data_IF_035593881234
#
_entry.id   IF_035593881234
#
_cell.length_a   1.000
_cell.length_b   1.000
_cell.length_c   1.000
_cell.angle_alpha   90.00
_cell.angle_beta   90.00
_cell.angle_gamma   90.00
#
_symmetry.space_group_name_H-M   'P 1'
#
loop_
_entity.id
_entity.type
_entity.pdbx_description
1 polymer ?
#
# COMPACT_ATOMS: atom_id res chain seq x y z
N UNK A 1 -35.55 -0.71 -11.55
CA UNK A 1 -33.87 -1.34 -10.75
C UNK A 1 -33.12 -2.19 -11.52
N UNK A 2 -32.15 -1.79 -12.28
CA UNK A 2 -31.19 -2.72 -12.90
C UNK A 2 -29.81 -3.50 -11.78
N UNK A 3 -29.91 -4.57 -12.40
CA UNK A 3 -28.96 -5.46 -11.25
C UNK A 3 -27.49 -5.22 -11.81
N UNK A 4 -26.71 -4.09 -11.37
CA UNK A 4 -25.15 -3.85 -11.58
C UNK A 4 -24.54 -5.22 -10.93
N UNK A 5 -23.55 -5.37 -11.60
CA UNK A 5 -22.70 -6.39 -11.62
C UNK A 5 -20.99 -6.03 -11.41
N UNK A 6 -20.70 -6.36 -10.25
CA UNK A 6 -19.18 -5.51 -10.23
C UNK A 6 -18.55 -6.69 -10.18
N UNK A 7 -17.38 -6.44 -11.27
CA UNK A 7 -16.28 -7.50 -11.98
C UNK A 7 -15.17 -7.06 -11.32
N UNK A 8 -14.07 -7.86 -10.70
CA UNK A 8 -12.93 -7.42 -9.68
C UNK A 8 -11.88 -8.93 -10.05
N UNK A 9 -10.99 -8.35 -10.60
CA UNK A 9 -9.62 -8.61 -11.15
C UNK A 9 -8.17 -8.46 -10.32
N UNK A 10 -7.18 -9.15 -9.37
CA UNK A 10 -6.09 -8.61 -9.18
C UNK A 10 -4.99 -9.83 -10.00
N UNK A 11 -3.95 -9.15 -10.18
CA UNK A 11 -2.77 -10.06 -10.50
C UNK A 11 -1.45 -9.85 -9.10
N UNK A 12 -0.49 -11.01 -9.35
CA UNK A 12 -0.01 -10.98 -7.71
C UNK A 12 1.11 -11.77 -8.30
N UNK A 13 2.61 -11.42 -8.16
CA UNK A 13 4.09 -12.02 -8.46
C UNK A 13 4.59 -12.21 -6.86
N UNK A 14 5.56 -13.06 -7.56
CA UNK A 14 6.46 -13.74 -5.36
C UNK A 14 7.67 -13.51 -6.58
N UNK A 15 7.96 -12.67 -5.39
CA UNK A 15 9.40 -12.05 -5.68
C UNK A 15 10.49 -12.84 -4.31
N UNK A 16 11.26 -13.43 -4.64
CA UNK A 16 12.33 -13.86 -3.98
C UNK A 16 13.29 -12.95 -3.21
N UNK A 17 13.42 -13.15 -1.93
CA UNK A 17 14.33 -12.41 -0.94
C UNK A 17 14.93 -13.00 0.58
N UNK A 18 15.70 -12.66 0.62
CA UNK A 18 16.68 -13.17 2.06
C UNK A 18 17.24 -12.12 2.79
N UNK A 19 17.65 -11.92 3.62
CA UNK A 19 18.43 -10.84 4.67
C UNK A 19 19.16 -11.53 6.11
N UNK A 20 20.31 -10.63 6.32
CA UNK A 20 20.80 -11.62 7.32
C UNK A 20 20.15 -10.69 8.68
N UNK A 21 19.53 -11.00 9.53
CA UNK A 21 19.25 -10.53 10.49
C UNK A 21 20.05 -9.44 11.67
N UNK A 22 19.11 -8.26 12.08
CA UNK A 22 20.40 -7.24 12.71
C UNK A 22 20.57 -7.71 13.82
N UNK A 23 19.62 -8.50 14.46
CA UNK A 23 19.60 -8.83 16.15
C UNK A 23 20.13 -9.92 16.19
N UNK A 24 20.00 -10.93 15.52
CA UNK A 24 20.12 -12.67 16.33
C UNK A 24 21.86 -12.91 14.96
N UNK A 25 21.63 -12.11 13.67
CA UNK A 25 22.71 -11.99 13.01
C UNK A 25 22.65 -13.70 12.05
N UNK A 26 22.06 -14.04 12.09
CA UNK A 26 21.05 -15.38 11.37
C UNK A 26 20.77 -14.70 9.86
N UNK A 27 21.17 -15.55 9.35
CA UNK A 27 20.44 -15.76 7.68
C UNK A 27 18.72 -16.09 7.59
N UNK A 28 18.01 -15.40 7.18
CA UNK A 28 16.69 -15.36 7.12
C UNK A 28 16.60 -16.90 6.72
N UNK A 29 17.29 -17.15 5.82
CA UNK A 29 16.64 -17.95 4.68
C UNK A 29 15.99 -17.39 3.89
N UNK A 30 15.56 -18.32 2.42
CA UNK A 30 14.71 -17.92 1.31
C UNK A 30 13.56 -17.44 1.85
N UNK A 31 12.81 -16.07 1.24
CA UNK A 31 11.48 -15.73 2.02
C UNK A 31 10.96 -15.34 0.56
N UNK A 32 9.79 -15.44 0.90
CA UNK A 32 8.54 -14.91 -0.89
C UNK A 32 7.77 -13.96 -0.13
N UNK A 33 8.29 -12.70 -0.87
CA UNK A 33 7.21 -11.38 -1.23
C UNK A 33 6.44 -11.84 -2.15
N UNK A 34 4.78 -11.77 -1.66
CA UNK A 34 3.73 -11.51 -2.58
C UNK A 34 3.71 -9.99 -3.18
N UNK A 35 4.02 -9.28 -4.06
CA UNK A 35 3.30 -8.09 -4.85
C UNK A 35 2.33 -8.40 -5.47
N UNK A 36 1.06 -7.43 -5.02
CA UNK A 36 -0.08 -7.46 -5.89
C UNK A 36 -0.49 -6.16 -6.06
N UNK A 37 -0.68 -6.28 -7.57
CA UNK A 37 -1.58 -4.96 -8.53
C UNK A 37 -2.35 -4.51 -7.54
N UNK A 38 -2.99 -3.09 -7.82
CA UNK A 38 -4.11 -2.45 -7.01
C UNK A 38 -5.26 -3.48 -7.96
N UNK A 39 -6.45 -3.67 -7.56
CA UNK A 39 -8.03 -4.86 -8.26
C UNK A 39 -8.31 -3.78 -9.19
N UNK A 40 -8.73 -4.08 -10.10
CA UNK A 40 -8.87 -3.69 -11.22
C UNK A 40 -10.62 -4.03 -11.38
N UNK A 41 -10.97 -3.08 -11.57
CA UNK A 41 -12.65 -3.23 -11.78
C UNK A 41 -13.87 -2.70 -13.08
N UNK A 42 -14.56 -3.53 -13.32
CA UNK A 42 -15.33 -3.14 -14.55
C UNK A 42 -16.70 -3.39 -13.66
N UNK A 43 -17.55 -2.17 -13.98
CA UNK A 43 -19.09 -2.20 -14.03
C UNK A 43 -19.63 -3.01 -14.61
N UNK A 44 -21.01 -3.73 -14.88
CA UNK A 44 -21.54 -4.17 -16.03
C UNK A 44 -23.21 -4.75 -15.67
N UNK A 45 -24.11 -4.47 -16.26
CA UNK A 45 -25.61 -4.75 -15.99
C UNK A 45 -25.88 -6.40 -16.15
N UNK A 46 -24.38 -7.15 -16.86
CA UNK A 46 -24.54 -8.62 -17.13
C UNK A 46 -23.37 -9.10 -16.25
N UNK A 47 -24.36 -10.71 -15.21
CA UNK A 47 -23.76 -11.27 -14.63
C UNK A 47 -22.05 -12.23 -15.37
N UNK A 48 -22.00 -12.28 -16.67
CA UNK A 48 -20.47 -12.38 -17.05
C UNK A 48 -20.35 -11.22 -18.17
N UNK A 49 -19.00 -11.24 -18.13
CA UNK A 49 -18.51 -9.63 -19.40
C UNK A 49 -18.36 -10.78 -20.44
N UNK A 50 -18.57 -9.96 -21.56
CA UNK A 50 -17.97 -9.72 -22.71
C UNK A 50 -16.51 -10.18 -22.78
N UNK A 51 -15.93 -11.14 -24.01
CA UNK A 51 -14.98 -10.85 -24.03
C UNK A 51 -13.60 -10.09 -23.92
N UNK A 52 -14.65 -8.74 -24.96
CA UNK A 52 -13.96 -7.57 -24.80
C UNK A 52 -13.84 -6.84 -23.40
N UNK A 53 -14.73 -7.09 -22.46
CA UNK A 53 -14.48 -6.66 -21.10
C UNK A 53 -13.29 -6.97 -20.59
N UNK A 54 -13.88 -8.51 -20.19
CA UNK A 54 -12.40 -9.27 -19.79
C UNK A 54 -11.22 -9.06 -20.27
N UNK A 55 -10.88 -8.84 -21.56
CA UNK A 55 -9.44 -8.46 -22.03
C UNK A 55 -9.59 -7.43 -21.55
N UNK A 56 -10.32 -6.20 -21.42
CA UNK A 56 -10.02 -4.88 -20.34
C UNK A 56 -9.40 -5.29 -19.22
N UNK A 57 -10.51 -6.03 -18.67
CA UNK A 57 -10.29 -6.33 -17.36
C UNK A 57 -8.80 -6.86 -17.36
N UNK A 58 -8.55 -7.91 -17.84
CA UNK A 58 -7.15 -8.58 -17.79
C UNK A 58 -6.04 -7.58 -17.67
N UNK A 59 -6.28 -6.44 -19.18
CA UNK A 59 -4.77 -5.74 -19.66
C UNK A 59 -4.93 -4.69 -18.64
N UNK A 60 -5.68 -4.11 -17.39
CA UNK A 60 -5.58 -3.54 -16.31
C UNK A 60 -5.64 -4.11 -15.09
N UNK A 61 -5.51 -5.20 -14.54
CA UNK A 61 -5.13 -6.06 -13.73
C UNK A 61 -3.60 -6.56 -14.04
N UNK A 62 -3.31 -6.58 -15.09
CA UNK A 62 -1.63 -6.92 -15.51
C UNK A 62 -1.12 -5.55 -15.37
N UNK A 63 -1.47 -4.34 -16.00
CA UNK A 63 -0.76 -3.19 -16.01
C UNK A 63 -0.54 -2.59 -14.51
N UNK A 64 -1.56 -2.92 -13.46
CA UNK A 64 -1.16 -2.59 -12.35
C UNK A 64 -0.21 -3.20 -11.49
N UNK A 65 -0.46 -4.53 -12.41
CA UNK A 65 0.45 -5.54 -11.55
C UNK A 65 2.11 -5.08 -11.71
N UNK A 66 2.69 -4.71 -13.09
CA UNK A 66 3.42 -4.13 -13.53
C UNK A 66 4.14 -2.80 -13.10
N UNK A 67 2.86 -2.00 -12.72
CA UNK A 67 3.27 -0.68 -11.98
C UNK A 67 4.12 -1.29 -10.73
N UNK A 68 3.09 -2.07 -9.69
CA UNK A 68 3.65 -1.95 -8.79
C UNK A 68 4.89 -2.77 -8.48
N UNK A 69 5.23 -3.23 -9.45
CA UNK A 69 6.37 -4.12 -9.60
C UNK A 69 7.40 -3.38 -9.63
N UNK A 70 7.24 -2.45 -10.59
CA UNK A 70 8.26 -1.73 -11.35
C UNK A 70 8.50 -0.70 -9.84
N UNK A 71 7.73 0.36 -9.62
CA UNK A 71 7.74 0.84 -8.52
C UNK A 71 8.59 0.23 -6.89
N UNK A 72 8.21 -0.74 -7.10
CA UNK A 72 9.03 -1.37 -5.79
C UNK A 72 9.83 -1.34 -6.02
N UNK A 73 10.54 -2.13 -7.03
CA UNK A 73 11.87 -1.76 -7.98
C UNK A 73 12.87 -1.07 -7.38
N UNK A 74 12.04 0.46 -8.27
CA UNK A 74 12.83 1.65 -8.39
C UNK A 74 12.99 1.94 -6.92
N UNK A 75 11.89 1.98 -5.99
CA UNK A 75 11.53 2.33 -4.68
C UNK A 75 13.10 1.53 -3.84
N UNK A 76 13.04 0.37 -3.48
CA UNK A 76 14.24 -0.53 -3.53
C UNK A 76 15.48 -0.07 -3.65
N UNK A 77 15.42 0.12 -5.20
CA UNK A 77 17.07 0.31 -6.04
C UNK A 77 17.22 1.92 -5.46
N UNK A 78 16.46 2.84 -5.53
CA UNK A 78 17.44 4.03 -5.50
C UNK A 78 16.98 4.89 -4.27
N UNK A 79 15.63 4.13 -3.97
CA UNK A 79 15.11 5.21 -2.76
C UNK A 79 15.82 4.39 -1.05
N UNK A 80 16.03 2.84 -1.28
CA UNK A 80 16.25 2.50 -0.25
C UNK A 80 15.03 1.49 0.61
N UNK A 81 14.14 2.22 0.26
CA UNK A 81 12.22 2.01 0.67
C UNK A 81 11.47 1.02 -0.18
N UNK A 82 11.48 0.14 0.76
CA UNK A 82 10.88 -1.44 1.05
C UNK A 82 9.50 -1.57 1.25
N UNK A 83 9.16 -2.21 -0.15
CA UNK A 83 7.67 -2.54 0.12
C UNK A 83 7.20 -3.29 1.19
N UNK A 84 6.12 -3.52 1.28
CA UNK A 84 5.10 -3.65 2.51
C UNK A 84 4.78 -5.59 2.42
N UNK A 85 5.36 -5.90 1.20
CA UNK A 85 5.03 -7.01 0.72
C UNK A 85 6.54 -7.66 1.37
N UNK A 86 7.59 -6.88 1.64
CA UNK A 86 8.50 -7.78 2.27
C UNK A 86 8.45 -7.52 3.66
N UNK A 87 7.95 -9.41 4.47
CA UNK A 87 7.94 -8.69 5.59
C UNK A 87 9.23 -8.82 6.27
N UNK A 88 9.06 -7.97 7.55
CA UNK A 88 10.77 -7.51 8.24
C UNK A 88 10.91 -8.00 9.37
N UNK A 89 10.08 -9.12 9.44
CA UNK A 89 10.42 -10.31 10.92
C UNK A 89 11.31 -10.87 10.52
N UNK A 90 12.17 -11.49 11.54
CA UNK A 90 13.26 -12.52 11.30
C UNK A 90 12.75 -13.41 11.68
N UNK A 91 12.41 -14.60 10.90
CA UNK A 91 11.79 -15.75 11.35
C UNK A 91 12.65 -16.84 12.51
N UNK A 92 14.03 -16.49 13.03
CA UNK A 92 14.79 -16.86 13.91
C UNK A 92 14.25 -15.97 15.61
N UNK A 93 14.22 -14.75 15.78
CA UNK A 93 13.89 -14.55 16.50
C UNK A 93 12.73 -13.30 16.61
N UNK A 94 11.51 -13.56 15.83
CA UNK A 94 10.75 -12.55 15.61
C UNK A 94 10.96 -10.84 16.15
N UNK A 95 12.20 -10.12 15.66
CA UNK A 95 12.62 -8.92 15.64
C UNK A 95 12.29 -8.29 14.59
N UNK A 96 11.65 -7.25 14.55
CA UNK A 96 11.48 -6.48 12.82
C UNK A 96 13.00 -5.67 12.81
N UNK A 97 13.25 -5.82 11.22
CA UNK A 97 14.35 -5.40 10.92
C UNK A 97 14.00 -3.48 10.74
N UNK A 98 15.32 -2.86 10.58
CA UNK A 98 15.68 -1.28 10.52
C UNK A 98 15.43 -0.90 9.38
N UNK A 99 15.42 -2.15 8.54
CA UNK A 99 15.43 -1.65 6.82
C UNK A 99 14.24 -0.91 6.79
N UNK A 100 12.98 -1.89 6.96
CA UNK A 100 11.56 -1.96 7.19
C UNK A 100 10.88 -0.52 7.88
N UNK A 101 11.93 0.65 8.23
CA UNK A 101 11.31 1.65 9.08
C UNK A 101 11.21 3.02 7.84
N UNK A 102 12.10 2.59 7.21
CA UNK A 102 12.49 3.99 5.30
C UNK A 102 10.69 3.30 4.86
N UNK A 103 10.28 2.45 4.54
CA UNK A 103 9.12 2.51 4.27
C UNK A 103 7.83 2.55 4.64
N UNK A 104 8.23 2.33 6.38
CA UNK A 104 7.22 2.95 6.87
C UNK A 104 7.01 4.40 6.94
N UNK A 105 7.92 5.28 7.49
CA UNK A 105 7.99 6.85 6.88
C UNK A 105 7.06 6.91 5.84
N UNK A 106 7.87 6.43 4.42
CA UNK A 106 6.76 6.49 3.10
C UNK A 106 5.88 6.86 3.56
N UNK A 107 4.97 5.49 3.75
CA UNK A 107 3.67 5.23 3.83
C UNK A 107 2.98 6.57 5.11
N UNK A 108 3.75 6.85 5.94
CA UNK A 108 3.16 7.58 6.91
C UNK A 108 2.08 8.66 6.77
N UNK A 109 2.52 9.37 5.38
CA UNK A 109 1.70 10.22 5.22
C UNK A 109 0.53 10.10 4.40
N UNK A 110 0.48 8.80 3.71
CA UNK A 110 -0.67 8.37 2.40
C UNK A 110 -2.10 8.28 3.11
N UNK A 111 -2.49 7.97 4.44
CA UNK A 111 -3.54 7.41 4.77
C UNK A 111 -4.24 8.74 5.49
N UNK A 112 -3.49 9.52 5.70
CA UNK A 112 -3.81 11.38 6.20
C UNK A 112 -4.55 11.95 4.97
N UNK A 113 -3.11 12.25 4.50
CA UNK A 113 -3.38 12.88 3.04
C UNK A 113 -4.67 12.87 2.59
N UNK A 114 -5.22 10.83 1.94
CA UNK A 114 -6.64 10.77 1.09
C UNK A 114 -7.49 11.12 2.51
N UNK A 115 -7.48 10.89 3.34
CA UNK A 115 -8.67 11.17 4.65
C UNK A 115 -8.56 13.29 4.51
N UNK A 116 -7.97 14.31 4.32
CA UNK A 116 -7.75 15.42 3.78
C UNK A 116 -8.44 16.04 2.69
N UNK A 117 -7.85 15.33 2.22
CA UNK A 117 -8.68 15.28 0.37
C UNK A 117 -10.16 14.89 0.12
N UNK A 118 -10.05 13.65 1.05
CA UNK A 118 -11.79 13.05 1.05
C UNK A 118 -12.19 14.24 1.64
N UNK A 119 -12.37 14.82 3.01
CA UNK A 119 -13.12 15.40 3.85
C UNK A 119 -12.83 17.13 3.09
N UNK A 120 -12.47 17.29 2.65
CA UNK A 120 -12.05 18.70 1.27
C UNK A 120 -13.36 18.33 0.10
N UNK A 121 -13.31 17.03 -0.67
CA UNK A 121 -14.20 16.44 -1.39
C UNK A 121 -15.55 16.73 -1.00
N UNK A 122 -16.20 15.99 0.60
CA UNK A 122 -16.93 15.80 0.57
C UNK A 122 -17.55 17.24 1.70
N UNK A 123 -16.77 17.38 1.94
CA UNK A 123 -17.36 18.96 2.70
C UNK A 123 -18.00 20.57 1.98
N UNK A 124 -17.22 20.28 1.14
CA UNK A 124 -17.24 21.17 -0.29
C UNK A 124 -19.28 20.40 -1.38
N UNK A 125 -18.71 19.30 -1.61
CA UNK A 125 -20.52 18.42 -1.95
C UNK A 125 -21.45 18.81 -0.87
N UNK A 126 -20.96 18.86 0.11
CA UNK A 126 -22.45 18.36 0.86
C UNK A 126 -22.14 20.58 1.52
N UNK A 127 -21.32 21.41 1.10
CA UNK A 127 -21.72 23.15 0.95
C UNK A 127 -22.91 23.55 -0.05
N UNK A 128 -22.65 22.85 -1.20
CA UNK A 128 -23.05 22.94 -2.70
C UNK A 128 -24.27 22.12 -2.56
N UNK A 129 -24.37 21.16 -2.58
CA UNK A 129 -25.42 20.23 -2.72
C UNK A 129 -26.61 19.91 -1.84
N UNK A 130 -26.20 20.32 -0.54
CA UNK A 130 -26.75 19.87 0.42
C UNK A 130 -28.13 20.79 0.55
N UNK A 131 -29.62 20.91 -0.09
CA UNK A 131 -30.24 22.00 0.00
C UNK A 131 -31.01 22.05 1.41
N UNK A 132 -30.36 22.65 2.41
CA UNK A 132 -30.95 22.57 4.05
C UNK A 132 -30.48 24.01 4.17
N UNK A 133 -30.93 24.48 5.38
CA UNK A 133 -30.46 25.95 5.48
C UNK A 133 -29.28 25.84 6.11
N UNK A 134 -28.75 24.85 6.93
CA UNK A 134 -27.61 24.49 7.94
C UNK A 134 -26.81 24.04 6.86
N UNK A 135 -26.84 24.00 5.69
CA UNK A 135 -25.81 23.37 4.84
C UNK A 135 -24.27 23.58 5.12
N UNK A 136 -23.59 24.78 5.60
CA UNK A 136 -22.50 25.02 6.43
C UNK A 136 -21.82 24.20 7.60
N UNK A 137 -22.88 24.28 8.04
CA UNK A 137 -22.50 23.96 9.68
C UNK A 137 -22.38 21.78 9.51
N UNK A 138 -23.07 21.58 8.30
CA UNK A 138 -23.18 20.15 8.02
C UNK A 138 -22.01 19.96 7.23
N UNK A 139 -21.71 20.41 6.40
CA UNK A 139 -20.06 20.31 5.51
C UNK A 139 -18.91 20.53 6.39
N UNK A 140 -19.16 21.29 7.34
CA UNK A 140 -17.73 21.41 8.54
C UNK A 140 -17.95 20.26 9.53
N UNK A 141 -19.11 19.69 9.78
CA UNK A 141 -19.19 18.44 10.33
C UNK A 141 -18.35 16.93 9.64
N UNK A 142 -19.35 17.32 8.74
CA UNK A 142 -18.62 16.22 7.87
C UNK A 142 -17.12 16.33 7.52
N UNK A 143 -16.43 17.47 6.94
CA UNK A 143 -15.14 17.99 7.18
C UNK A 143 -14.05 17.02 8.27
N UNK A 144 -14.77 18.24 9.45
CA UNK A 144 -14.26 17.83 10.73
C UNK A 144 -13.74 16.67 11.00
N UNK A 145 -14.69 15.75 10.64
CA UNK A 145 -14.72 14.50 10.74
C UNK A 145 -13.60 13.79 10.59
N UNK A 146 -13.62 13.87 9.05
CA UNK A 146 -12.43 13.04 7.97
C UNK A 146 -10.84 13.54 8.31
N UNK A 147 -11.10 15.29 8.67
CA UNK A 147 -9.60 15.89 9.69
C UNK A 147 -9.06 14.97 10.95
N UNK A 148 -10.53 14.67 11.90
CA UNK A 148 -10.18 13.95 12.68
C UNK A 148 -9.39 12.89 12.91
N UNK A 149 -10.20 11.93 11.66
CA UNK A 149 -9.83 10.51 11.18
C UNK A 149 -8.57 10.81 10.44
N UNK A 150 -7.61 12.08 9.61
CA UNK A 150 -6.42 11.83 9.12
C UNK A 150 -5.30 12.69 10.57
N UNK A 151 -6.22 13.01 11.75
CA UNK A 151 -5.05 13.53 12.36
C UNK A 151 -4.98 11.94 13.36
N UNK A 152 -6.12 11.27 13.96
CA UNK A 152 -5.59 10.05 14.46
C UNK A 152 -4.89 9.07 13.49
N UNK A 153 -5.05 8.67 12.77
CA UNK A 153 -4.14 7.74 12.07
C UNK A 153 -2.72 8.42 11.37
N UNK A 154 -2.54 9.43 11.42
CA UNK A 154 -1.14 10.00 11.47
C UNK A 154 -0.68 9.70 12.77
N UNK A 155 -1.17 9.93 13.93
CA UNK A 155 -0.84 9.35 15.37
C UNK A 155 -0.57 8.58 15.35
N UNK A 156 -1.32 7.30 14.80
CA UNK A 156 -1.22 5.56 15.26
C UNK A 156 0.10 5.58 14.30
N UNK A 157 0.16 5.93 12.94
CA UNK A 157 1.44 5.74 11.95
C UNK A 157 2.64 6.16 12.79
N UNK A 158 2.86 7.62 13.43
CA UNK A 158 3.69 7.82 14.60
C UNK A 158 3.95 7.02 15.29
N UNK A 159 3.15 6.94 15.98
CA UNK A 159 3.51 5.65 17.17
C UNK A 159 3.81 4.32 16.43
N UNK A 160 3.72 3.03 15.32
CA UNK A 160 4.08 2.35 14.90
C UNK A 160 5.42 2.35 14.77
N UNK A 161 5.81 3.57 13.64
CA UNK A 161 7.15 3.61 13.35
C UNK A 161 8.55 4.03 14.55
N UNK A 162 7.69 4.36 15.77
CA UNK A 162 8.23 4.92 17.08
C UNK A 162 9.10 3.56 17.65
N UNK A 163 7.79 3.01 17.88
CA UNK A 163 7.93 1.55 18.60
C UNK A 163 9.08 0.72 17.47
N UNK A 164 8.64 0.77 15.98
CA UNK A 164 9.91 -0.45 15.37
C UNK A 164 11.49 0.06 15.31
N UNK A 165 11.32 1.42 15.44
CA UNK A 165 12.89 2.31 15.54
C UNK A 165 13.35 2.24 16.88
N UNK A 166 12.29 1.81 18.31
CA UNK A 166 13.09 1.56 19.74
C UNK A 166 13.45 0.47 19.44
N UNK A 167 12.71 -0.82 18.59
CA UNK A 167 13.68 -2.12 18.88
C UNK A 167 14.39 -1.97 17.83
N UNK A 168 14.50 -1.44 17.10
CA UNK A 168 16.00 -1.52 15.92
C UNK A 168 17.22 -0.64 16.29
N UNK A 169 16.99 0.37 17.86
CA UNK A 169 17.83 1.38 17.97
C UNK A 169 19.03 0.78 18.59
N UNK A 170 18.95 -0.71 18.96
CA UNK A 170 20.31 -1.30 19.72
C UNK A 170 21.24 -2.29 18.48
N UNK A 171 20.82 -1.70 17.33
CA UNK A 171 21.12 -2.51 16.71
C UNK A 171 22.83 -1.93 16.16
N UNK A 172 23.62 -2.98 16.19
CA UNK A 172 25.46 -2.36 15.94
C UNK A 172 25.81 -2.48 14.41
N UNK A 173 25.06 -3.24 13.63
CA UNK A 173 24.69 -3.40 12.19
C UNK A 173 23.31 -3.59 11.10
N UNK A 174 22.85 -2.56 10.27
CA UNK A 174 21.75 -2.49 9.87
C UNK A 174 22.19 -3.21 8.50
N UNK A 175 21.07 -4.13 7.99
CA UNK A 175 21.82 -4.97 6.67
C UNK A 175 20.10 -4.62 6.00
N UNK A 176 20.34 -4.42 4.59
CA UNK A 176 19.30 -4.55 4.09
C UNK A 176 19.02 -5.54 3.16
N UNK A 177 17.89 -5.97 2.75
CA UNK A 177 17.55 -7.69 2.47
C UNK A 177 18.13 -7.16 0.65
N UNK A 178 18.41 -8.54 0.48
CA UNK A 178 18.86 -8.99 -0.54
C UNK A 178 17.84 -9.53 -1.34
N UNK A 179 16.83 -8.88 -2.44
CA UNK A 179 15.79 -9.06 -3.87
C UNK A 179 16.38 -10.02 -4.94
N UNK A 180 15.63 -10.35 -5.41
CA UNK A 180 16.02 -11.17 -6.33
C UNK A 180 15.25 -11.04 -7.65
N UNK A 181 15.66 -9.81 -7.97
CA UNK A 181 14.78 -8.55 -9.02
C UNK A 181 15.02 -9.98 -10.37
N UNK A 182 15.39 -10.53 -10.67
CA UNK A 182 15.95 -11.32 -11.39
C UNK A 182 14.77 -12.14 -11.91
N UNK A 183 14.29 -12.65 -10.71
CA UNK A 183 12.91 -14.04 -10.65
C UNK A 183 11.22 -13.20 -11.57
N UNK A 184 11.68 -11.32 -11.73
CA UNK A 184 10.86 -10.60 -12.04
C UNK A 184 10.77 -10.08 -13.51
N UNK A 185 12.29 -10.06 -14.19
CA UNK A 185 13.02 -9.19 -14.46
C UNK A 185 12.11 -8.95 -16.14
N UNK A 186 11.04 -10.33 -16.21
CA UNK A 186 10.19 -10.27 -17.53
C UNK A 186 9.17 -9.39 -17.45
N UNK A 187 8.85 -9.27 -15.64
CA UNK A 187 7.60 -7.65 -15.73
C UNK A 187 8.42 -6.31 -15.60
N UNK A 188 9.72 -6.46 -15.30
CA UNK A 188 10.50 -4.69 -15.08
C UNK A 188 10.58 -4.70 -16.76
N UNK A 189 10.92 -5.61 -17.72
CA UNK A 189 11.17 -5.00 -18.77
C UNK A 189 10.14 -4.54 -19.88
N UNK A 190 9.01 -4.36 -19.51
CA UNK A 190 7.59 -4.29 -20.03
C UNK A 190 7.14 -2.60 -20.00
#
# INVERSE_FOLDING_TARGET
MGTYYRHRKSESIKVPYSFRCEQCMKESGPLIANISGTEAEINSNFKNLDDKKEQKLNEMAHKNLVNAVQEAHRNATEKNIYSKAFKDECPHCHKPQSWAVSGLKNEMFSTPIVCVILGLIIGAGCYFFADVENSLMIAIGAAGICFALAAGSLFWNIIKVSSKKKQTSSVTQKNTPVIEWGAVQNILNE
#
